data_IF_572321443759
#
_entry.id   IF_572321443759
#
_cell.length_a   1.000
_cell.length_b   1.000
_cell.length_c   1.000
_cell.angle_alpha   90.00
_cell.angle_beta   90.00
_cell.angle_gamma   90.00
#
_symmetry.space_group_name_H-M   'P 1'
#
loop_
_entity.id
_entity.type
_entity.pdbx_description
1 polymer ?
#
# COMPACT_ATOMS: atom_id res chain seq x y z
N UNK A 1 12.40 -7.11 -4.68
CA UNK A 1 11.48 -7.14 -3.77
C UNK A 1 10.43 -6.98 -3.62
N UNK A 2 9.42 -6.76 -3.54
CA UNK A 2 7.96 -5.81 -3.59
C UNK A 2 8.26 -4.91 -2.18
N UNK A 3 8.65 -4.80 -1.33
CA UNK A 3 8.97 -3.67 -0.21
C UNK A 3 10.32 -2.82 -0.69
N UNK A 4 11.44 -3.08 -1.64
CA UNK A 4 12.06 -2.14 -2.41
C UNK A 4 10.98 -1.68 -3.22
N UNK A 5 10.05 -1.61 -3.73
CA UNK A 5 9.15 -0.83 -4.68
C UNK A 5 7.64 -0.21 -4.18
N UNK A 6 7.42 0.41 -3.34
CA UNK A 6 6.44 0.91 -2.43
C UNK A 6 5.43 1.09 -3.51
N UNK A 7 5.44 2.13 -4.56
CA UNK A 7 4.33 2.69 -5.61
C UNK A 7 4.54 1.48 -6.62
N UNK A 8 5.14 0.49 -6.87
CA UNK A 8 4.86 -0.24 -8.18
C UNK A 8 4.12 -1.64 -7.46
N UNK A 9 4.34 -2.01 -6.33
CA UNK A 9 3.65 -2.89 -5.66
C UNK A 9 2.10 -2.61 -5.26
N UNK A 10 2.22 -1.20 -4.98
CA UNK A 10 0.67 -0.84 -4.38
C UNK A 10 -0.22 -0.18 -5.63
N UNK A 11 0.80 -0.08 -7.00
CA UNK A 11 -0.24 0.45 -8.02
C UNK A 11 -0.79 -0.67 -8.90
N UNK A 12 -0.11 -2.20 -8.98
CA UNK A 12 -0.27 -3.05 -9.58
C UNK A 12 -1.39 -3.78 -8.41
N UNK A 13 -1.45 -3.95 -7.51
CA UNK A 13 -2.28 -4.70 -6.43
C UNK A 13 -3.54 -3.71 -6.71
N UNK A 14 -3.74 -2.41 -6.77
CA UNK A 14 -4.41 -1.40 -6.49
C UNK A 14 -5.20 -1.89 -7.99
N UNK A 15 -4.79 -2.04 -8.96
CA UNK A 15 -5.39 -1.50 -10.34
C UNK A 15 -6.19 -3.24 -10.84
N UNK A 16 -5.44 -4.33 -10.20
CA UNK A 16 -5.56 -5.40 -9.97
C UNK A 16 -7.44 -5.51 -9.34
N UNK A 17 -7.39 -5.11 -8.23
CA UNK A 17 -8.61 -4.98 -7.19
C UNK A 17 -9.73 -4.24 -8.05
N UNK A 18 -9.07 -3.10 -8.19
CA UNK A 18 -10.44 -2.24 -9.56
C UNK A 18 -10.78 -2.90 -10.44
N UNK A 19 -9.67 -3.82 -11.47
CA UNK A 19 -10.21 -5.00 -12.38
C UNK A 19 -11.15 -5.90 -12.41
N UNK A 20 -10.60 -6.56 -10.82
CA UNK A 20 -11.66 -7.72 -10.43
C UNK A 20 -12.93 -7.05 -10.02
N UNK A 21 -13.15 -6.09 -9.08
CA UNK A 21 -14.31 -4.68 -9.01
C UNK A 21 -15.57 -4.33 -9.77
N UNK A 22 -14.57 -4.04 -10.88
CA UNK A 22 -15.42 -3.82 -12.07
C UNK A 22 -16.24 -4.96 -12.59
N UNK A 23 -16.12 -6.46 -12.55
CA UNK A 23 -16.66 -7.30 -12.87
C UNK A 23 -17.58 -7.92 -12.14
N UNK A 24 -18.09 -7.26 -11.09
CA UNK A 24 -19.30 -7.44 -10.59
C UNK A 24 -20.45 -6.91 -10.53
N UNK A 25 -21.68 -6.80 -10.26
CA UNK A 25 -22.99 -6.20 -10.40
C UNK A 25 -23.17 -5.09 -9.75
N UNK A 26 -22.33 -5.13 -8.38
CA UNK A 26 -22.22 -4.77 -7.11
C UNK A 26 -20.77 -4.23 -6.84
N UNK A 27 -20.24 -3.10 -7.76
CA UNK A 27 -18.49 -3.14 -7.11
C UNK A 27 -19.07 -2.51 -5.84
N UNK A 28 -17.58 -2.85 -5.17
CA UNK A 28 -17.61 -2.19 -3.47
C UNK A 28 -16.58 -0.86 -3.61
N UNK A 29 -16.55 -0.08 -2.56
CA UNK A 29 -15.14 0.92 -2.29
C UNK A 29 -13.93 0.20 -1.94
N UNK A 30 -13.13 0.57 -2.67
CA UNK A 30 -11.79 -0.04 -2.75
C UNK A 30 -10.87 0.26 -1.29
N UNK A 31 -10.52 -0.42 -0.30
CA UNK A 31 -9.86 0.30 0.90
C UNK A 31 -8.43 -0.35 0.95
N UNK A 32 -7.09 -0.53 0.51
CA UNK A 32 -5.88 -1.11 0.79
C UNK A 32 -5.43 -1.06 2.00
N UNK A 33 -4.81 -2.22 2.46
CA UNK A 33 -3.79 -2.22 3.62
C UNK A 33 -2.46 -2.17 3.31
N UNK A 34 -1.90 -1.03 3.95
CA UNK A 34 -0.71 -0.38 3.52
C UNK A 34 0.30 -0.23 4.43
N UNK A 35 1.38 -0.74 4.00
CA UNK A 35 2.79 -1.43 4.66
C UNK A 35 2.99 -0.07 5.56
N UNK A 36 3.22 0.01 6.69
CA UNK A 36 3.29 0.53 8.12
C UNK A 36 5.10 0.57 8.66
N UNK A 37 5.81 -0.45 8.24
CA UNK A 37 6.79 -0.74 9.71
C UNK A 37 8.45 -1.51 8.31
N UNK A 38 9.33 -1.58 8.91
CA UNK A 38 10.12 -2.58 8.46
C UNK A 38 10.49 -3.53 8.41
N UNK A 39 10.14 -4.07 7.81
CA UNK A 39 10.22 -5.74 7.47
C UNK A 39 11.83 -6.21 8.01
N UNK A 40 12.60 -5.66 8.61
CA UNK A 40 14.22 -6.13 9.22
C UNK A 40 14.14 -7.97 9.00
N UNK A 41 13.45 -8.86 9.01
CA UNK A 41 13.57 -10.18 8.93
C UNK A 41 13.63 -10.49 7.42
N UNK A 42 13.19 -9.79 6.55
CA UNK A 42 13.94 -9.48 4.77
C UNK A 42 15.23 -9.50 4.82
N UNK A 43 15.60 -10.31 3.96
CA UNK A 43 17.32 -10.00 3.63
C UNK A 43 17.21 -9.13 2.31
N UNK A 44 17.81 -7.75 2.86
CA UNK A 44 17.61 -6.71 1.96
C UNK A 44 16.85 -5.64 2.15
N UNK A 45 16.15 -5.67 3.51
CA UNK A 45 14.87 -4.59 3.40
C UNK A 45 15.56 -3.37 3.78
N UNK A 46 14.61 -2.51 2.96
CA UNK A 46 14.46 -1.25 3.18
C UNK A 46 13.82 -0.59 4.61
N UNK A 47 14.68 0.79 5.44
CA UNK A 47 14.02 1.52 6.26
C UNK A 47 12.56 1.76 5.43
N UNK A 48 11.22 1.26 6.05
CA UNK A 48 10.16 1.74 5.63
C UNK A 48 9.73 2.83 6.28
N UNK A 49 9.46 4.23 6.09
CA UNK A 49 9.49 5.50 6.61
C UNK A 49 8.58 6.00 6.16
N UNK A 50 8.59 7.41 6.20
CA UNK A 50 7.06 8.62 5.69
C UNK A 50 7.40 8.52 4.59
N UNK A 51 8.70 8.90 3.27
CA UNK A 51 8.98 8.40 1.66
C UNK A 51 8.26 7.34 1.68
N UNK A 52 8.56 6.04 1.57
CA UNK A 52 7.68 4.66 1.33
C UNK A 52 6.16 4.57 1.67
N UNK A 53 5.36 5.50 2.71
CA UNK A 53 4.17 5.60 2.94
C UNK A 53 3.66 6.69 1.84
N UNK A 54 4.27 7.26 1.63
CA UNK A 54 4.04 8.51 0.49
C UNK A 54 3.84 8.28 -0.81
N UNK A 55 5.04 7.70 -1.02
CA UNK A 55 5.12 6.53 -2.42
C UNK A 55 3.63 5.51 -3.09
N UNK A 56 3.84 4.59 -1.62
CA UNK A 56 2.44 4.24 -1.66
C UNK A 56 0.83 4.69 -2.11
N UNK A 57 0.74 5.72 -1.09
CA UNK A 57 -0.67 6.55 -1.17
C UNK A 57 -0.27 7.33 -2.66
N UNK A 58 0.59 7.74 -3.21
CA UNK A 58 1.04 8.21 -4.57
C UNK A 58 0.18 7.21 -5.49
N UNK A 59 0.84 5.64 -4.95
CA UNK A 59 0.16 4.90 -6.06
C UNK A 59 -0.94 4.49 -6.25
N UNK A 60 -2.44 4.71 -5.14
CA UNK A 60 -3.06 4.57 -4.99
C UNK A 60 -3.77 5.75 -5.59
N UNK A 61 -3.37 6.85 -5.17
CA UNK A 61 -4.22 8.04 -5.95
C UNK A 61 -4.05 7.86 -7.68
N UNK A 62 -2.99 7.86 -7.78
CA UNK A 62 -2.83 7.61 -9.62
C UNK A 62 -4.04 6.61 -9.76
N UNK A 63 -4.40 5.98 -9.47
CA UNK A 63 -5.67 5.13 -9.85
C UNK A 63 -6.65 5.62 -9.05
N UNK A 64 -7.03 6.64 -8.56
CA UNK A 64 -8.37 7.56 -8.05
C UNK A 64 -9.12 6.48 -7.03
N UNK A 65 -7.78 5.86 -5.78
CA UNK A 65 -8.08 5.34 -4.54
C UNK A 65 -7.68 6.13 -3.39
N UNK A 66 -8.24 6.95 -2.94
CA UNK A 66 -7.93 7.90 -1.74
C UNK A 66 -8.18 7.23 -0.52
N UNK A 67 -8.79 5.85 0.28
CA UNK A 67 -8.82 5.61 0.84
C UNK A 67 -8.11 4.53 1.29
N UNK A 68 -7.03 4.39 2.46
CA UNK A 68 -5.99 3.24 3.09
C UNK A 68 -6.74 3.24 4.39
N UNK A 69 -5.58 1.85 4.80
CA UNK A 69 -5.33 1.58 6.27
C UNK A 69 -3.94 1.62 6.42
N UNK A 70 -3.74 1.44 7.18
CA UNK A 70 -1.72 1.90 7.67
C UNK A 70 -1.86 0.44 8.78
N UNK A 71 -1.28 -0.42 8.23
CA UNK A 71 -0.77 -2.11 8.97
C UNK A 71 0.68 -1.90 9.47
N UNK A 72 0.34 -2.38 10.66
CA UNK A 72 2.08 -2.95 11.38
C UNK A 72 1.75 -4.07 12.17
N UNK A 73 2.49 -4.80 12.19
CA UNK A 73 2.16 -6.08 12.86
C UNK A 73 2.67 -5.66 14.40
N UNK A 74 3.28 -4.98 14.52
CA UNK A 74 3.77 -4.27 15.76
C UNK A 74 2.78 -3.51 16.98
N UNK A 75 1.77 -3.29 16.16
CA UNK A 75 0.73 -1.76 16.37
C UNK A 75 1.67 -0.56 16.98
N UNK A 76 2.95 -0.32 16.56
CA UNK A 76 3.96 0.97 16.58
C UNK A 76 3.93 1.64 15.19
N UNK A 77 3.79 2.93 14.79
CA UNK A 77 3.41 3.29 13.77
C UNK A 77 4.51 4.35 14.16
N UNK A 78 5.38 5.06 12.80
CA UNK A 78 6.02 6.40 13.21
C UNK A 78 5.50 7.21 12.94
N UNK A 79 5.85 8.52 12.82
CA UNK A 79 5.44 9.64 12.34
C UNK A 79 5.51 9.95 11.11
N UNK A 80 4.41 9.59 9.93
CA UNK A 80 4.38 9.26 8.48
C UNK A 80 3.92 10.84 8.25
N UNK A 81 3.26 11.69 8.79
CA UNK A 81 2.71 12.44 8.42
C UNK A 81 3.31 14.21 8.88
#
# INVERSE_FOLDING_TARGET
>A
MPDANPYKTIYNSTKDSINRNNNISSPAIIRPWIQAFTATWVKGHIHYGPKEVKEQIKAMKDLGVDEYILWSATNRYENFF
#
